data_IF_756306385483
#
_entry.id   IF_756306385483
#
_cell.length_a   1.000
_cell.length_b   1.000
_cell.length_c   1.000
_cell.angle_alpha   90.00
_cell.angle_beta   90.00
_cell.angle_gamma   90.00
#
_symmetry.space_group_name_H-M   'P 1'
#
loop_
_entity.id
_entity.type
_entity.pdbx_description
1 polymer ?
#
# COMPACT_ATOMS: atom_id res chain seq x y z
N UNK A 1 4.10 24.24 -58.63
CA UNK A 1 3.99 22.89 -57.40
C UNK A 1 3.07 22.24 -57.77
N UNK A 2 3.20 21.34 -57.82
CA UNK A 2 2.37 20.50 -57.56
C UNK A 2 1.09 20.23 -56.42
N UNK A 3 -0.42 20.37 -56.84
CA UNK A 3 -1.03 19.83 -55.08
C UNK A 3 -0.46 18.76 -54.72
N UNK A 4 -0.27 17.60 -55.24
CA UNK A 4 0.17 16.04 -55.21
C UNK A 4 0.83 15.93 -54.33
N UNK A 5 2.48 16.96 -54.65
CA UNK A 5 3.58 16.95 -54.01
C UNK A 5 3.79 17.39 -52.54
N UNK A 6 2.64 18.72 -52.43
CA UNK A 6 2.31 19.58 -51.26
C UNK A 6 1.10 18.64 -50.47
N UNK A 7 0.54 17.48 -50.99
CA UNK A 7 -0.47 16.95 -49.67
C UNK A 7 0.91 15.64 -49.52
N UNK A 8 1.91 15.11 -49.90
CA UNK A 8 2.65 13.94 -49.63
C UNK A 8 3.07 14.74 -48.75
N UNK A 9 4.11 15.76 -48.71
CA UNK A 9 4.94 16.70 -48.03
C UNK A 9 4.07 16.62 -46.41
N UNK A 10 2.43 16.83 -46.41
CA UNK A 10 1.96 17.60 -45.16
C UNK A 10 1.49 16.18 -44.47
N UNK A 11 1.09 14.84 -45.33
CA UNK A 11 0.68 13.62 -44.30
C UNK A 11 1.85 13.16 -44.14
N UNK A 12 3.01 13.11 -44.55
CA UNK A 12 4.67 12.85 -44.05
C UNK A 12 4.73 13.42 -42.55
N UNK A 13 4.86 14.76 -42.81
CA UNK A 13 4.73 15.51 -41.67
C UNK A 13 4.31 15.66 -40.71
N UNK A 14 2.44 14.99 -40.71
CA UNK A 14 1.87 14.56 -39.75
C UNK A 14 2.26 13.17 -39.31
N UNK A 15 2.04 12.53 -39.92
CA UNK A 15 3.06 11.11 -39.42
C UNK A 15 4.15 10.55 -38.85
N UNK A 16 4.92 11.65 -39.08
CA UNK A 16 6.56 11.93 -37.91
C UNK A 16 5.93 12.29 -36.94
N UNK A 17 4.96 13.63 -37.24
CA UNK A 17 4.70 13.93 -35.24
C UNK A 17 4.11 12.88 -34.31
N UNK A 18 3.05 12.13 -35.56
CA UNK A 18 2.61 11.41 -34.48
C UNK A 18 3.19 10.62 -33.83
N UNK A 19 4.48 9.88 -34.61
CA UNK A 19 5.41 8.63 -34.09
C UNK A 19 6.01 9.34 -32.92
N UNK A 20 6.46 10.59 -33.22
CA UNK A 20 8.01 11.31 -32.23
C UNK A 20 6.44 11.69 -30.50
N UNK A 21 5.69 12.02 -30.82
CA UNK A 21 4.31 12.00 -29.69
C UNK A 21 3.92 9.99 -29.13
N UNK A 22 4.05 9.89 -29.71
CA UNK A 22 3.83 8.75 -29.34
C UNK A 22 4.99 7.35 -28.84
N UNK A 23 6.19 7.63 -28.86
CA UNK A 23 7.40 7.73 -28.62
C UNK A 23 7.49 8.56 -27.27
N UNK A 24 7.18 9.86 -27.45
CA UNK A 24 7.45 10.49 -26.33
C UNK A 24 6.27 10.26 -25.11
N UNK A 25 5.19 9.64 -25.61
CA UNK A 25 4.15 9.58 -24.58
C UNK A 25 4.50 7.83 -23.65
N UNK A 26 4.98 6.65 -24.68
CA UNK A 26 5.44 5.56 -24.08
C UNK A 26 7.05 5.38 -23.21
N UNK A 27 7.88 6.93 -23.41
CA UNK A 27 9.12 6.94 -22.99
C UNK A 27 9.17 7.13 -21.69
N UNK A 28 9.85 5.41 -20.67
CA UNK A 28 9.95 6.03 -19.43
C UNK A 28 10.70 7.04 -18.70
N UNK A 29 10.01 8.05 -18.17
CA UNK A 29 10.67 8.62 -17.19
C UNK A 29 11.88 8.32 -16.36
N UNK A 30 12.47 7.97 -16.59
CA UNK A 30 14.04 7.97 -15.84
C UNK A 30 13.98 9.48 -14.90
N UNK A 31 13.89 9.24 -13.37
CA UNK A 31 14.70 10.52 -12.84
C UNK A 31 16.22 10.63 -12.43
N UNK A 32 16.92 11.22 -12.99
CA UNK A 32 17.95 11.25 -13.18
C UNK A 32 18.81 11.56 -11.76
N UNK A 33 19.71 10.34 -11.27
CA UNK A 33 20.33 10.22 -9.97
C UNK A 33 19.04 9.12 -8.82
N UNK A 34 18.44 8.35 -9.29
CA UNK A 34 17.55 7.13 -9.06
C UNK A 34 18.19 6.04 -9.70
N UNK A 35 19.06 5.58 -8.90
CA UNK A 35 19.44 3.97 -10.13
C UNK A 35 18.29 3.25 -9.75
N UNK A 36 17.66 3.12 -8.78
CA UNK A 36 16.51 1.67 -8.75
C UNK A 36 15.26 2.25 -9.03
N UNK A 37 14.96 2.47 -10.38
CA UNK A 37 13.57 2.71 -10.32
C UNK A 37 12.92 4.06 -10.02
N UNK A 38 11.43 4.51 -10.23
CA UNK A 38 10.61 5.18 -9.54
C UNK A 38 10.07 5.71 -8.13
N UNK A 39 10.53 4.55 -7.39
CA UNK A 39 10.03 4.72 -6.04
C UNK A 39 10.76 5.99 -5.19
N UNK A 40 9.39 6.36 -4.33
CA UNK A 40 9.55 7.56 -3.59
C UNK A 40 9.16 7.10 -2.39
N UNK A 41 8.97 7.88 -1.13
CA UNK A 41 8.33 8.12 0.28
C UNK A 41 7.05 8.02 -0.08
N UNK A 42 6.16 7.40 0.27
CA UNK A 42 4.83 8.16 0.12
C UNK A 42 4.33 9.00 1.13
N UNK A 43 3.05 10.07 0.56
CA UNK A 43 2.61 10.57 1.52
C UNK A 43 0.90 10.66 2.03
N UNK A 44 0.72 10.88 3.02
CA UNK A 44 -0.83 10.75 3.31
C UNK A 44 -1.69 10.24 2.71
N UNK A 45 -1.66 11.21 1.63
CA UNK A 45 -2.56 11.59 0.50
C UNK A 45 -2.64 9.87 -0.66
N UNK A 46 -1.05 9.50 -0.61
CA UNK A 46 -0.90 7.81 -1.32
C UNK A 46 -1.08 6.81 -0.53
N UNK A 47 -1.30 6.85 0.87
CA UNK A 47 -1.82 6.06 1.51
C UNK A 47 -3.43 5.54 1.52
N UNK A 48 -4.49 7.12 2.15
CA UNK A 48 -5.56 7.29 1.89
C UNK A 48 -6.36 6.27 1.20
N UNK A 49 -5.95 6.05 0.15
CA UNK A 49 -7.07 4.60 -0.85
C UNK A 49 -6.98 3.64 0.15
N UNK A 50 -5.49 3.15 0.87
CA UNK A 50 -5.35 1.62 1.45
C UNK A 50 -5.64 1.95 3.19
N UNK A 51 -6.53 2.49 3.20
CA UNK A 51 -7.28 2.71 4.67
C UNK A 51 -8.65 2.73 4.76
N UNK A 52 -8.99 1.52 5.47
CA UNK A 52 -10.65 1.72 6.04
C UNK A 52 -11.55 2.38 6.33
N UNK A 53 -12.37 2.93 6.31
CA UNK A 53 -13.06 4.25 6.78
C UNK A 53 -13.08 3.68 8.36
N UNK A 54 -13.55 2.43 8.38
CA UNK A 54 -14.07 1.42 9.50
C UNK A 54 -12.52 1.21 10.65
N UNK A 55 -12.53 1.88 11.69
CA UNK A 55 -10.96 1.86 12.34
C UNK A 55 -10.58 0.39 12.51
N UNK A 56 -11.80 -0.42 13.46
CA UNK A 56 -11.49 -1.52 13.59
C UNK A 56 -11.10 -2.76 12.20
N UNK A 57 -11.68 -2.60 10.80
CA UNK A 57 -10.92 -3.27 9.75
C UNK A 57 -9.50 -2.54 9.15
N UNK A 58 -8.63 -1.67 9.96
CA UNK A 58 -7.35 -1.54 10.05
C UNK A 58 -6.39 -2.30 11.17
N UNK A 59 -4.85 -2.78 9.73
CA UNK A 59 -4.08 -3.35 10.85
C UNK A 59 -3.04 -1.42 11.21
N UNK A 60 -2.86 -1.89 12.59
CA UNK A 60 -1.95 -0.50 12.75
C UNK A 60 -0.73 -0.96 12.93
N UNK A 61 0.25 0.16 11.76
CA UNK A 61 1.00 0.40 11.38
C UNK A 61 2.12 0.90 12.73
N UNK A 62 1.94 2.08 12.63
CA UNK A 62 2.39 3.18 13.83
C UNK A 62 0.73 3.66 14.75
N UNK A 63 1.45 5.06 15.32
CA UNK A 63 0.34 5.92 16.07
C UNK A 63 -0.43 6.61 15.35
N UNK A 64 -0.18 6.81 13.91
CA UNK A 64 -0.53 7.24 12.69
C UNK A 64 -0.84 6.34 11.44
N UNK A 65 -0.22 5.64 11.30
CA UNK A 65 -0.62 4.96 9.85
C UNK A 65 -0.99 3.13 10.26
N UNK A 66 -2.23 3.40 9.36
CA UNK A 66 -2.79 2.15 9.30
C UNK A 66 -3.02 1.81 7.74
N UNK A 67 -3.54 0.01 7.71
CA UNK A 67 -3.81 -0.38 6.56
C UNK A 67 -5.13 -1.36 6.85
N UNK A 68 -5.45 -1.27 5.69
CA UNK A 68 -6.81 -2.33 5.43
C UNK A 68 -6.51 -3.45 5.47
N UNK A 69 -7.81 -4.21 5.92
CA UNK A 69 -7.21 -5.98 6.57
C UNK A 69 -8.02 -6.38 4.99
N UNK A 70 -9.03 -5.56 4.00
CA UNK A 70 -9.94 -6.14 3.62
C UNK A 70 -9.07 -6.36 1.95
N UNK A 71 -9.09 -7.58 1.72
CA UNK A 71 -8.30 -8.48 0.88
C UNK A 71 -8.81 -8.11 -0.76
N UNK A 72 -10.01 -7.45 -0.82
CA UNK A 72 -10.87 -7.30 -1.97
C UNK A 72 -11.61 -6.21 -2.09
N UNK A 73 -11.34 -5.02 -2.48
CA UNK A 73 -11.13 -3.98 -2.39
C UNK A 73 -11.97 -3.62 -3.70
N UNK A 74 -12.82 -3.05 -3.84
CA UNK A 74 -13.89 -2.41 -5.02
C UNK A 74 -13.10 -2.27 -6.42
N UNK A 75 -11.53 -1.72 -6.07
CA UNK A 75 -11.18 -1.35 -6.66
C UNK A 75 -9.47 -2.71 -7.25
N UNK A 76 -9.69 -3.39 -8.30
CA UNK A 76 -8.34 -4.44 -8.69
C UNK A 76 -7.24 -3.67 -7.96
N UNK A 77 -6.55 -1.99 -8.60
CA UNK A 77 -5.58 -1.54 -8.50
C UNK A 77 -5.13 -1.38 -6.75
N UNK A 78 -5.82 -1.34 -5.72
CA UNK A 78 -5.65 -1.12 -4.42
C UNK A 78 -5.37 -2.25 -4.04
N UNK A 79 -5.79 -3.72 -4.56
CA UNK A 79 -5.30 -5.40 -3.54
C UNK A 79 -3.96 -5.00 -3.71
N UNK A 80 -3.59 -5.26 -2.58
CA UNK A 80 -2.34 -5.09 -2.28
C UNK A 80 -2.05 -6.24 -1.19
N UNK A 81 -0.30 -7.01 -1.47
CA UNK A 81 -0.40 -7.71 -0.29
C UNK A 81 -0.33 -7.13 1.16
N UNK A 82 -0.86 -8.09 1.99
CA UNK A 82 -0.76 -7.66 3.46
C UNK A 82 -0.24 -7.74 4.67
N UNK A 83 1.06 -8.49 3.86
CA UNK A 83 2.33 -9.06 4.85
C UNK A 83 2.91 -7.95 5.30
N UNK A 84 3.15 -7.87 6.69
CA UNK A 84 3.70 -6.97 6.97
C UNK A 84 4.80 -7.41 8.19
N UNK A 85 6.17 -7.12 7.98
CA UNK A 85 7.48 -7.19 8.92
C UNK A 85 7.80 -6.43 9.25
N UNK A 86 7.90 -6.58 10.70
CA UNK A 86 8.48 -5.85 11.62
C UNK A 86 9.88 -5.54 12.25
N UNK A 87 10.97 -5.14 12.03
CA UNK A 87 12.27 -4.86 12.10
C UNK A 87 12.42 -4.36 13.35
N UNK A 88 13.20 -5.03 14.54
CA UNK A 88 14.08 -4.37 15.35
C UNK A 88 14.57 -5.00 16.58
N UNK A 89 15.35 -4.59 17.13
CA UNK A 89 16.27 -5.11 17.91
C UNK A 89 15.51 -5.52 19.54
N UNK A 90 15.83 -6.37 20.30
CA UNK A 90 15.48 -6.26 21.69
C UNK A 90 15.17 -5.21 22.46
N UNK A 91 13.85 -5.26 23.29
CA UNK A 91 13.55 -4.15 23.88
C UNK A 91 13.07 -2.87 22.94
N UNK A 92 12.97 -2.95 21.89
CA UNK A 92 12.77 -2.16 20.85
C UNK A 92 10.74 -1.98 20.61
N UNK A 93 10.13 -2.44 21.96
CA UNK A 93 8.51 -2.27 22.09
C UNK A 93 8.03 -2.96 20.93
N UNK A 94 9.09 -3.50 19.99
CA UNK A 94 7.85 -4.47 18.93
C UNK A 94 6.54 -4.98 19.73
N UNK A 95 6.77 -5.78 20.55
CA UNK A 95 5.33 -6.34 21.07
C UNK A 95 4.33 -5.24 22.06
N UNK A 96 5.01 -4.13 22.57
CA UNK A 96 4.27 -3.35 22.77
C UNK A 96 3.09 -1.99 21.63
N UNK A 97 4.07 -2.01 21.38
CA UNK A 97 3.67 -1.45 20.09
C UNK A 97 3.62 -1.39 18.56
N UNK A 98 2.94 -2.73 18.32
CA UNK A 98 2.53 -3.10 16.97
C UNK A 98 1.83 -4.24 17.63
N UNK A 99 2.15 -5.69 17.91
CA UNK A 99 1.43 -6.92 18.19
C UNK A 99 0.44 -6.71 19.35
N UNK A 100 0.52 -6.41 20.20
CA UNK A 100 -0.47 -5.94 21.37
C UNK A 100 -2.08 -4.98 21.11
N UNK A 101 -1.68 -3.51 20.28
CA UNK A 101 -2.58 -3.13 19.71
C UNK A 101 -3.13 -3.83 18.47
N UNK A 102 -2.67 -4.23 18.24
CA UNK A 102 -3.53 -4.99 16.51
C UNK A 102 -4.12 -6.61 17.53
N UNK A 103 -3.65 -7.18 18.08
CA UNK A 103 -4.86 -8.27 19.14
C UNK A 103 -5.58 -7.94 19.62
N UNK A 104 -5.91 -6.47 20.47
CA UNK A 104 -6.34 -5.83 21.42
C UNK A 104 -7.91 -5.21 20.12
N UNK A 105 -7.42 -4.71 18.93
CA UNK A 105 -7.87 -4.10 18.24
C UNK A 105 -8.76 -5.09 17.12
N UNK A 106 -8.25 -6.16 16.80
CA UNK A 106 -8.98 -6.85 15.81
C UNK A 106 -9.93 -7.27 15.83
N UNK A 107 -11.07 -6.95 15.23
CA UNK A 107 -12.89 -7.31 15.14
C UNK A 107 -12.69 -8.46 15.29
N UNK A 108 -14.34 -8.82 15.65
CA UNK A 108 -15.02 -10.03 15.94
C UNK A 108 -14.76 -11.02 15.19
N UNK A 109 -14.79 -10.56 13.37
CA UNK A 109 -15.14 -11.14 12.41
C UNK A 109 -13.61 -12.06 11.80
N UNK A 110 -12.55 -11.45 12.50
CA UNK A 110 -11.08 -11.73 11.68
C UNK A 110 -10.64 -13.02 12.74
N UNK A 111 -10.29 -14.34 11.94
CA UNK A 111 -9.90 -15.44 12.36
C UNK A 111 -8.16 -14.81 12.70
N UNK A 112 -7.13 -15.18 13.10
CA UNK A 112 -6.02 -15.12 13.68
C UNK A 112 -5.01 -16.65 14.28
N UNK A 113 -3.93 -16.69 14.28
CA UNK A 113 -3.34 -17.34 14.81
C UNK A 113 -2.36 -16.62 15.16
N UNK A 114 -1.86 -16.68 16.41
CA UNK A 114 -0.82 -16.03 16.93
C UNK A 114 0.77 -17.14 17.99
N UNK A 115 1.64 -17.12 16.95
CA UNK A 115 2.66 -18.09 17.75
C UNK A 115 3.59 -17.15 18.60
N UNK A 116 3.46 -17.47 19.73
CA UNK A 116 4.68 -16.78 20.86
C UNK A 116 5.45 -17.80 21.33
N UNK A 117 6.56 -17.83 21.34
CA UNK A 117 7.64 -18.43 22.22
C UNK A 117 7.38 -18.69 23.63
N UNK A 118 7.10 -17.43 24.06
CA UNK A 118 7.66 -16.97 25.42
C UNK A 118 5.60 -16.57 25.95
N UNK A 119 5.00 -16.84 25.45
CA UNK A 119 3.45 -17.20 26.19
C UNK A 119 2.83 -15.67 26.69
N UNK A 120 3.67 -14.91 26.14
CA UNK A 120 3.05 -13.38 27.22
C UNK A 120 2.34 -12.41 26.10
N UNK A 121 2.22 -12.78 24.59
CA UNK A 121 1.83 -12.17 24.45
C UNK A 121 0.10 -11.96 24.50
N UNK A 122 0.08 -13.64 24.43
CA UNK A 122 -1.42 -14.80 24.28
C UNK A 122 -1.83 -13.84 25.81
N UNK A 123 -1.58 -14.61 26.50
CA UNK A 123 -2.20 -14.43 28.50
C UNK A 123 -2.19 -12.52 28.48
N UNK A 124 -1.62 -11.74 27.81
CA UNK A 124 -1.95 -10.59 27.95
C UNK A 124 -3.50 -9.80 27.11
N UNK A 125 -3.24 -10.46 25.97
CA UNK A 125 -4.93 -9.85 25.50
C UNK A 125 -6.01 -11.50 25.77
N UNK A 126 -5.98 -12.41 26.41
CA UNK A 126 -6.71 -13.10 26.82
C UNK A 126 -7.33 -12.35 28.30
N UNK A 127 -6.55 -11.95 28.80
CA UNK A 127 -6.92 -10.62 30.22
C UNK A 127 -7.76 -9.88 29.64
N UNK A 128 -7.57 -9.39 28.74
CA UNK A 128 -8.65 -7.98 28.10
C UNK A 128 -9.51 -8.51 27.69
N UNK A 129 -9.34 -9.74 26.96
CA UNK A 129 -10.62 -10.26 26.09
C UNK A 129 -11.58 -10.43 26.87
N UNK A 130 -11.00 -11.17 28.50
CA UNK A 130 -11.87 -11.80 29.57
C UNK A 130 -12.48 -10.30 30.44
N UNK A 131 -11.96 -9.30 29.88
CA UNK A 131 -12.97 -8.15 30.90
C UNK A 131 -13.33 -7.62 29.64
N UNK A 132 -13.79 -7.86 28.75
CA UNK A 132 -14.73 -7.27 27.59
C UNK A 132 -15.88 -8.32 27.70
N UNK A 133 -16.87 -7.28 28.51
CA UNK A 133 -18.32 -8.81 28.47
C UNK A 133 -18.68 -8.64 27.04
N UNK A 134 -18.84 -9.49 26.66
CA UNK A 134 -18.94 -9.98 25.38
C UNK A 134 -20.63 -9.87 25.75
N UNK A 135 -21.47 -9.09 25.28
CA UNK A 135 -22.58 -8.92 25.55
C UNK A 135 -23.56 -9.29 24.34
#
# INVERSE_FOLDING_TARGET
>A
MHKNELLVGITGAVAVKLLVYMKGKNAKKFRQGVEYGSARWGTAKDIAPFIDPVFENNILLTMTERLTMNGRPKNPKFARNKNVIVIGGSGSGKTRFYVKPNLMQMGKYISYVVTDRKGRSSLSAERCWYGMDIK
#
